data_IF_830934472924
#
_entry.id   IF_830934472924
#
_cell.length_a   1.000
_cell.length_b   1.000
_cell.length_c   1.000
_cell.angle_alpha   90.00
_cell.angle_beta   90.00
_cell.angle_gamma   90.00
#
_symmetry.space_group_name_H-M   'P 1'
#
loop_
_entity.id
_entity.type
_entity.pdbx_description
1 polymer ?
#
# COMPACT_ATOMS: atom_id res chain seq x y z
N UNK A 1 3.57 6.00 7.25
CA UNK A 1 3.23 7.16 7.71
C UNK A 1 4.23 8.35 7.93
N UNK A 2 4.91 8.20 9.05
CA UNK A 2 6.11 9.28 9.84
C UNK A 2 7.31 9.53 8.37
N UNK A 3 7.67 8.30 7.50
CA UNK A 3 8.54 8.14 6.24
C UNK A 3 7.63 9.22 5.22
N UNK A 4 6.40 9.03 4.91
CA UNK A 4 5.69 9.80 3.86
C UNK A 4 5.83 11.47 4.47
N UNK A 5 5.48 11.56 5.64
CA UNK A 5 5.82 12.96 5.97
C UNK A 5 6.75 13.63 5.89
N UNK A 6 7.92 12.97 7.23
CA UNK A 6 8.59 13.49 7.11
C UNK A 6 10.42 13.67 5.66
N UNK A 7 10.41 12.77 5.11
CA UNK A 7 11.21 12.46 3.89
C UNK A 7 10.52 12.74 2.34
N UNK A 8 9.55 12.02 2.16
CA UNK A 8 8.61 12.63 1.26
C UNK A 8 7.80 13.56 1.18
N UNK A 9 7.52 14.28 2.09
CA UNK A 9 7.40 15.73 2.29
C UNK A 9 5.40 15.43 1.95
N UNK A 10 5.11 14.44 1.64
CA UNK A 10 3.47 14.15 1.37
C UNK A 10 2.51 14.09 2.62
N UNK A 11 0.99 14.88 2.27
CA UNK A 11 0.48 14.93 3.39
C UNK A 11 -0.18 13.49 4.05
N UNK A 12 -0.65 13.13 4.67
CA UNK A 12 -0.61 11.90 4.92
C UNK A 12 -2.44 11.88 5.49
N UNK A 13 -3.22 10.77 5.21
CA UNK A 13 -4.24 10.54 5.91
C UNK A 13 -4.37 9.01 6.37
N UNK A 14 -4.48 8.91 7.71
CA UNK A 14 -4.50 7.64 8.35
C UNK A 14 -5.88 7.26 8.46
N UNK A 15 -6.36 6.27 8.22
CA UNK A 15 -8.10 5.25 8.40
C UNK A 15 -7.49 4.29 9.40
N UNK A 16 -8.03 4.33 10.94
CA UNK A 16 -7.97 3.71 11.57
C UNK A 16 -9.14 3.25 12.35
N UNK A 17 -9.74 1.82 12.57
CA UNK A 17 -10.78 1.78 12.76
C UNK A 17 -10.83 1.99 15.02
N UNK A 18 -9.78 1.41 15.31
CA UNK A 18 -9.43 1.18 16.78
C UNK A 18 -9.04 2.29 17.09
N UNK A 19 -9.84 2.88 18.37
CA UNK A 19 -9.33 4.76 18.78
C UNK A 19 -7.96 4.10 20.03
N UNK A 20 -7.72 2.74 20.46
CA UNK A 20 -7.04 2.47 21.10
C UNK A 20 -5.35 2.73 20.31
N UNK A 21 -5.60 1.79 19.47
CA UNK A 21 -4.32 2.12 18.12
C UNK A 21 -3.94 3.49 18.22
N UNK A 22 -4.83 4.35 17.91
CA UNK A 22 -4.20 6.00 17.72
C UNK A 22 -3.67 6.18 19.10
N UNK A 23 -4.63 5.77 20.20
CA UNK A 23 -4.23 6.38 20.90
C UNK A 23 -2.46 5.80 21.67
N UNK A 24 -2.25 4.63 21.24
CA UNK A 24 -1.03 3.91 21.68
C UNK A 24 -0.61 4.35 20.81
N UNK A 25 0.07 5.16 18.83
CA UNK A 25 0.37 5.28 18.56
C UNK A 25 1.14 7.04 18.81
N UNK A 26 -0.11 7.48 19.02
CA UNK A 26 0.42 8.92 20.21
C UNK A 26 1.37 9.13 20.77
N UNK A 27 1.10 7.92 22.15
CA UNK A 27 1.52 8.20 23.35
C UNK A 27 2.82 7.18 23.71
N UNK A 28 3.28 6.48 22.60
CA UNK A 28 4.19 5.37 22.57
C UNK A 28 5.09 5.60 21.41
N UNK A 29 4.47 5.81 20.11
CA UNK A 29 5.11 6.05 19.10
C UNK A 29 5.14 7.25 18.40
N UNK A 30 4.95 8.29 18.84
CA UNK A 30 5.44 9.94 18.89
C UNK A 30 4.66 9.91 17.29
N UNK A 31 3.12 9.29 17.44
CA UNK A 31 2.52 9.86 16.28
C UNK A 31 2.06 11.61 16.70
N UNK A 32 2.54 12.48 15.08
CA UNK A 32 2.17 13.75 15.72
C UNK A 32 0.76 14.12 15.79
N UNK A 33 0.32 15.47 16.10
CA UNK A 33 -1.19 15.63 16.84
C UNK A 33 -1.41 15.99 14.81
N UNK A 34 -3.10 15.96 15.16
CA UNK A 34 -3.30 16.57 13.46
C UNK A 34 -2.99 17.96 12.87
N UNK A 35 -2.95 17.93 12.16
CA UNK A 35 -2.91 19.20 10.55
C UNK A 35 -2.50 19.41 10.01
N UNK A 36 -2.38 20.18 8.88
CA UNK A 36 -2.26 20.69 7.61
C UNK A 36 -1.58 19.17 6.84
N UNK A 37 -0.52 18.70 7.28
CA UNK A 37 0.45 17.31 6.62
C UNK A 37 -0.23 16.39 7.22
N UNK A 38 -1.16 15.90 8.17
CA UNK A 38 -1.10 14.17 8.72
C UNK A 38 -2.47 14.70 9.63
N UNK A 39 -3.43 13.66 9.64
CA UNK A 39 -4.51 13.44 10.07
C UNK A 39 -4.67 12.05 10.59
N UNK A 40 -5.88 11.82 11.25
CA UNK A 40 -6.33 9.94 11.55
C UNK A 40 -7.82 10.41 11.74
N UNK A 41 -8.58 9.40 10.87
CA UNK A 41 -9.67 9.60 10.47
C UNK A 41 -10.16 8.50 11.20
N UNK A 42 -10.85 8.45 12.76
CA UNK A 42 -11.40 7.34 13.16
C UNK A 42 -12.95 6.75 12.42
N UNK A 43 -12.44 5.70 11.65
CA UNK A 43 -13.41 5.23 11.07
C UNK A 43 -13.56 3.87 10.29
N UNK A 44 -14.03 3.26 9.64
CA UNK A 44 -13.98 1.83 8.98
C UNK A 44 -13.68 2.41 7.56
N UNK A 45 -12.75 1.32 7.32
CA UNK A 45 -12.04 2.03 6.24
C UNK A 45 -12.88 1.30 4.73
N UNK A 46 -13.76 0.55 5.00
CA UNK A 46 -14.89 0.03 4.04
C UNK A 46 -15.81 1.56 3.32
N UNK A 47 -15.82 2.03 4.88
CA UNK A 47 -17.12 2.76 4.64
C UNK A 47 -16.43 4.90 3.75
N UNK A 48 -15.24 5.12 4.56
CA UNK A 48 -14.40 6.26 4.27
C UNK A 48 -13.90 6.21 2.58
N UNK A 49 -13.32 4.63 2.39
CA UNK A 49 -13.01 4.65 0.58
C UNK A 49 -13.88 4.95 -0.46
N UNK A 50 -15.50 5.07 0.06
CA UNK A 50 -16.78 5.48 -0.72
C UNK A 50 -16.97 6.87 -0.88
N UNK A 51 -16.21 7.79 0.26
CA UNK A 51 -16.69 9.09 0.49
C UNK A 51 -16.18 9.52 -1.16
N UNK A 52 -17.08 10.77 -1.83
CA UNK A 52 -16.53 11.03 -3.02
C UNK A 52 -15.47 12.01 -3.32
N UNK A 53 -15.13 12.70 -2.20
CA UNK A 53 -13.99 13.74 -1.56
C UNK A 53 -12.41 12.84 -2.49
N UNK A 54 -12.33 11.89 -1.91
CA UNK A 54 -11.30 10.86 -1.73
C UNK A 54 -10.99 10.47 -3.66
N UNK A 55 -11.78 10.40 -4.53
CA UNK A 55 -11.79 10.13 -6.14
C UNK A 55 -10.89 10.57 -6.58
N UNK A 56 -9.74 9.79 -7.04
CA UNK A 56 -8.97 10.46 -8.09
C UNK A 56 -7.71 11.29 -7.63
N UNK A 57 -7.68 11.30 -6.18
CA UNK A 57 -7.05 12.38 -5.19
C UNK A 57 -5.90 11.78 -4.45
N UNK A 58 -6.09 10.60 -4.74
CA UNK A 58 -4.53 9.39 -3.56
C UNK A 58 -3.52 9.10 -4.39
N UNK A 59 -2.48 9.69 -4.07
CA UNK A 59 -1.26 9.02 -5.41
C UNK A 59 -0.11 8.20 -4.77
N UNK A 60 -0.56 7.64 -3.45
CA UNK A 60 -0.09 6.16 -2.44
C UNK A 60 -0.91 5.61 -1.54
N UNK A 61 -2.06 4.99 -1.44
CA UNK A 61 -2.59 3.91 -0.64
C UNK A 61 -1.74 2.92 -0.36
N UNK A 62 -1.72 2.71 0.91
CA UNK A 62 -1.13 1.74 1.57
C UNK A 62 -2.24 1.11 2.56
N UNK A 63 -2.62 -0.22 2.27
CA UNK A 63 -3.53 -1.16 2.90
C UNK A 63 -2.64 -1.92 3.48
N UNK A 64 -3.25 -1.99 4.93
CA UNK A 64 -2.69 -3.52 6.19
C UNK A 64 -3.77 -3.70 6.74
N UNK A 65 -5.15 -4.20 6.03
CA UNK A 65 -5.67 -4.57 7.41
C UNK A 65 -6.33 -6.19 6.96
N UNK A 66 -6.54 -6.52 8.57
CA UNK A 66 -6.01 -7.94 8.85
C UNK A 66 -7.54 -7.89 9.83
N UNK A 67 -7.64 -9.54 10.48
CA UNK A 67 -8.91 -9.69 11.49
C UNK A 67 -7.64 -9.55 12.54
N UNK A 68 -8.03 -10.20 13.67
CA UNK A 68 -7.95 -9.47 15.33
C UNK A 68 -6.24 -11.07 15.26
N UNK A 69 -6.57 -11.96 14.38
CA UNK A 69 -5.51 -12.49 14.50
C UNK A 69 -4.38 -12.16 13.38
N UNK A 70 -4.34 -11.72 13.06
CA UNK A 70 -3.66 -11.17 11.42
C UNK A 70 -3.80 -12.29 10.39
N UNK A 71 -4.76 -13.34 10.71
CA UNK A 71 -4.74 -14.84 9.97
C UNK A 71 -5.24 -14.48 8.28
N UNK A 72 -6.10 -13.62 8.43
CA UNK A 72 -6.92 -13.14 6.80
C UNK A 72 -6.93 -11.75 6.70
N UNK A 73 -6.76 -11.02 5.38
CA UNK A 73 -7.42 -9.25 4.95
C UNK A 73 -8.76 -9.55 5.58
N UNK A 74 -9.24 -8.59 6.49
CA UNK A 74 -10.43 -8.11 6.44
C UNK A 74 -11.44 -7.81 5.61
N UNK A 75 -10.69 -6.81 4.26
CA UNK A 75 -11.27 -6.23 2.85
C UNK A 75 -10.87 -7.06 1.97
N UNK A 76 -11.07 -7.46 1.39
CA UNK A 76 -10.06 -8.75 0.45
C UNK A 76 -11.04 -9.10 -0.73
N UNK A 77 -12.16 -8.30 -1.41
CA UNK A 77 -12.90 -8.32 -2.39
C UNK A 77 -12.44 -7.60 -3.73
N UNK A 78 -12.73 -7.78 -4.92
CA UNK A 78 -12.89 -7.03 -6.15
C UNK A 78 -13.14 -6.15 -5.70
N UNK A 79 -14.42 -5.31 -5.32
CA UNK A 79 -15.30 -4.40 -5.60
C UNK A 79 -14.66 -3.66 -4.54
N UNK A 80 -13.57 -4.04 -3.19
CA UNK A 80 -12.75 -3.19 -2.22
C UNK A 80 -11.71 -2.72 -3.29
N UNK A 81 -11.29 -3.93 -3.73
CA UNK A 81 -10.08 -2.75 -4.48
C UNK A 81 -10.52 -1.83 -6.04
N UNK A 82 -11.50 -2.56 -5.94
CA UNK A 82 -12.21 -1.75 -7.69
C UNK A 82 -12.19 -0.03 -6.59
N UNK A 83 -12.63 0.14 -5.69
CA UNK A 83 -13.03 1.49 -4.52
C UNK A 83 -11.83 1.84 -4.50
N UNK A 84 -10.79 1.34 -4.01
CA UNK A 84 -9.34 1.15 -3.81
C UNK A 84 -8.87 2.26 -4.76
N UNK A 85 -9.28 1.13 -6.13
CA UNK A 85 -8.69 1.90 -7.05
C UNK A 85 -9.11 3.32 -7.76
N UNK A 86 -10.08 3.39 -7.53
CA UNK A 86 -10.87 4.54 -7.81
C UNK A 86 -10.34 6.06 -7.30
N UNK A 87 -9.57 5.60 -5.93
CA UNK A 87 -9.72 6.69 -4.91
C UNK A 87 -7.55 7.47 -5.95
N UNK A 88 -7.42 6.38 -6.28
CA UNK A 88 -6.08 7.18 -7.04
C UNK A 88 -5.85 7.85 -7.61
N UNK A 89 -5.00 8.92 -8.43
CA UNK A 89 -4.49 9.96 -9.13
C UNK A 89 -4.18 9.07 -10.74
N UNK A 90 -4.23 9.08 -11.59
CA UNK A 90 -3.74 8.40 -12.92
C UNK A 90 -2.25 7.82 -12.92
N UNK A 91 -1.36 8.71 -11.96
CA UNK A 91 -0.33 8.06 -11.59
C UNK A 91 0.10 7.16 -10.21
N UNK A 92 -1.14 7.49 -9.62
CA UNK A 92 -1.12 6.98 -8.32
C UNK A 92 -1.02 5.29 -8.31
N UNK A 93 -0.44 4.84 -7.14
CA UNK A 93 -0.50 3.36 -6.78
C UNK A 93 -0.76 3.00 -5.39
N UNK A 94 -1.60 1.91 -5.23
CA UNK A 94 -1.44 0.84 -4.56
C UNK A 94 -0.70 -0.45 -3.77
N UNK A 95 -0.25 -0.33 -2.02
CA UNK A 95 0.04 -1.12 -2.22
C UNK A 95 -0.35 -2.21 -0.98
N UNK A 96 -0.47 -3.23 -0.99
CA UNK A 96 -1.37 -4.34 -0.03
C UNK A 96 -0.07 -5.22 0.65
N UNK A 97 -0.29 -5.08 1.78
CA UNK A 97 0.44 -6.29 2.92
C UNK A 97 -0.38 -7.47 2.95
N UNK A 98 0.19 -8.57 2.33
CA UNK A 98 -0.54 -10.44 2.61
C UNK A 98 0.63 -11.00 3.19
N UNK A 99 -0.83 -11.59 3.94
CA UNK A 99 -0.08 -12.53 5.12
C UNK A 99 -0.64 -13.92 4.36
N UNK A 100 0.23 -15.24 4.73
CA UNK A 100 -0.06 -16.37 4.01
C UNK A 100 1.29 -16.89 2.71
N UNK A 101 1.02 -17.93 2.82
CA UNK A 101 1.80 -18.56 1.47
C UNK A 101 0.67 -19.68 0.94
N UNK A 102 -0.47 -19.08 0.68
CA UNK A 102 -1.48 -20.37 -0.10
C UNK A 102 -2.80 -20.04 -0.62
N UNK A 103 -4.34 -20.40 -0.82
CA UNK A 103 -5.15 -20.22 -0.79
C UNK A 103 -5.63 -18.85 -0.86
N UNK A 104 -5.13 -18.31 0.08
CA UNK A 104 -5.66 -16.75 0.25
C UNK A 104 -5.05 -15.85 -0.57
N UNK A 105 -3.45 -15.91 -0.32
CA UNK A 105 -2.49 -15.00 -0.82
C UNK A 105 -3.25 -14.99 -2.75
N UNK A 106 -3.82 -16.34 -3.37
CA UNK A 106 -3.92 -16.38 -4.71
C UNK A 106 -5.37 -15.61 -4.78
N UNK A 107 -6.09 -15.50 -3.65
CA UNK A 107 -7.54 -15.07 -3.89
C UNK A 107 -7.46 -13.20 -3.96
N UNK A 108 -6.59 -12.91 -2.92
CA UNK A 108 -6.21 -11.57 -2.91
C UNK A 108 -5.63 -10.86 -4.34
N UNK A 109 -4.70 -11.66 -4.65
CA UNK A 109 -3.93 -11.32 -6.24
C UNK A 109 -5.13 -11.78 -7.33
N UNK A 110 -6.34 -12.40 -7.47
CA UNK A 110 -7.28 -12.67 -8.33
C UNK A 110 -8.11 -11.52 -7.98
N UNK A 111 -8.57 -11.06 -6.84
CA UNK A 111 -9.31 -9.89 -6.65
C UNK A 111 -8.57 -8.97 -6.84
N UNK A 112 -7.05 -8.70 -7.04
CA UNK A 112 -6.38 -7.13 -7.15
C UNK A 112 -6.46 -7.61 -8.42
N UNK A 113 -6.40 -8.25 -9.50
CA UNK A 113 -6.05 -8.46 -10.92
C UNK A 113 -7.32 -8.43 -11.91
N UNK A 114 -8.67 -8.54 -11.16
CA UNK A 114 -9.59 -8.40 -11.52
C UNK A 114 -10.28 -6.76 -11.42
N UNK A 115 -9.68 -5.96 -10.71
CA UNK A 115 -9.44 -4.41 -9.81
C UNK A 115 -8.57 -3.56 -11.02
N UNK A 116 -7.53 -4.38 -11.07
CA UNK A 116 -6.23 -3.27 -11.68
C UNK A 116 -5.50 -3.54 -12.80
N UNK A 117 -6.07 -5.10 -13.53
CA UNK A 117 -5.44 -5.76 -14.04
C UNK A 117 -3.98 -6.45 -13.85
N UNK A 118 -3.87 -7.77 -14.29
CA UNK A 118 -2.66 -8.47 -13.49
C UNK A 118 -1.38 -7.96 -14.22
N UNK A 119 -0.97 -7.01 -15.47
CA UNK A 119 -0.49 -5.89 -15.86
C UNK A 119 0.61 -4.88 -15.03
N UNK A 120 -0.61 -4.48 -14.20
CA UNK A 120 -0.40 -3.32 -13.27
C UNK A 120 -0.02 -4.20 -12.30
N UNK A 121 0.21 -5.29 -11.95
CA UNK A 121 0.37 -5.96 -10.44
C UNK A 121 1.72 -6.33 -10.50
N UNK A 122 2.67 -5.89 -9.36
CA UNK A 122 3.89 -6.20 -8.83
C UNK A 122 4.10 -6.90 -7.67
N UNK A 123 4.69 -7.58 -7.77
CA UNK A 123 4.89 -8.30 -5.63
C UNK A 123 6.52 -8.31 -5.84
N UNK A 124 6.65 -8.58 -4.60
CA UNK A 124 7.75 -8.65 -3.36
C UNK A 124 7.79 -10.09 -3.09
N UNK A 125 9.22 -11.33 -3.54
CA UNK A 125 9.32 -12.08 -2.53
C UNK A 125 8.48 -12.26 -1.47
N UNK A 126 7.85 -13.44 -1.12
CA UNK A 126 7.70 -13.28 0.44
C UNK A 126 8.80 -13.04 1.52
N UNK A 127 8.55 -12.81 2.72
CA UNK A 127 9.13 -13.20 3.94
C UNK A 127 9.30 -14.31 4.39
N UNK A 128 10.62 -14.59 5.47
CA UNK A 128 10.25 -15.63 6.18
C UNK A 128 9.37 -16.03 7.14
N UNK A 129 8.60 -15.16 7.33
CA UNK A 129 7.33 -14.53 8.33
C UNK A 129 6.61 -14.97 7.30
N UNK A 130 6.15 -14.62 5.87
CA UNK A 130 5.14 -15.54 5.16
C UNK A 130 4.42 -13.91 4.81
N UNK A 131 5.04 -12.32 5.30
CA UNK A 131 4.49 -11.62 4.35
C UNK A 131 4.84 -10.59 3.09
N UNK A 132 3.98 -10.41 2.07
CA UNK A 132 4.12 -10.42 0.87
C UNK A 132 3.84 -9.02 0.36
N UNK A 133 4.45 -8.07 0.13
CA UNK A 133 3.88 -6.27 -0.60
C UNK A 133 3.27 -6.90 -1.97
N UNK A 134 2.50 -6.34 -2.23
CA UNK A 134 1.86 -6.27 -3.69
C UNK A 134 1.41 -4.92 -3.84
N UNK A 135 2.14 -3.89 -5.04
CA UNK A 135 2.09 -3.07 -5.90
C UNK A 135 0.75 -3.74 -6.83
N UNK A 136 -0.13 -2.78 -6.86
CA UNK A 136 -0.79 -2.59 -8.00
C UNK A 136 -0.89 -0.72 -8.35
N UNK A 137 -1.01 -0.36 -9.52
CA UNK A 137 -0.38 0.58 -10.53
C UNK A 137 -2.04 1.41 -11.13
N UNK A 138 -2.14 2.27 -11.21
CA UNK A 138 -3.69 2.85 -11.67
C UNK A 138 -3.62 2.98 -12.94
N UNK A 139 -2.37 2.79 -13.86
CA UNK A 139 -2.08 2.71 -14.93
C UNK A 139 -0.60 1.86 -15.05
N UNK A 140 -0.93 0.59 -15.66
CA UNK A 140 0.03 0.00 -15.64
C UNK A 140 1.58 -0.06 -16.28
N UNK A 141 2.24 0.26 -15.64
CA UNK A 141 3.85 0.43 -16.08
C UNK A 141 4.95 -0.53 -16.38
N UNK A 142 6.07 -0.89 -17.07
CA UNK A 142 6.34 -1.70 -17.15
C UNK A 142 8.12 -1.10 -17.23
N UNK A 143 8.65 -0.40 -16.57
CA UNK A 143 10.11 0.17 -17.01
C UNK A 143 11.32 -1.05 -17.37
N UNK A 144 12.38 -0.31 -18.20
CA UNK A 144 13.40 -1.48 -18.26
C UNK A 144 14.60 -1.66 -17.00
N UNK A 145 14.73 -2.84 -17.36
CA UNK A 145 15.78 -2.96 -16.14
C UNK A 145 16.82 -2.16 -15.32
N UNK A 146 17.41 -1.44 -16.33
CA UNK A 146 17.89 0.13 -16.68
C UNK A 146 17.31 1.22 -15.74
N UNK A 147 16.58 1.28 -16.18
CA UNK A 147 15.85 2.14 -15.86
C UNK A 147 14.81 1.82 -14.26
N UNK A 148 14.71 0.85 -14.27
CA UNK A 148 14.59 0.64 -12.49
C UNK A 148 15.84 0.52 -11.67
N UNK A 149 16.55 0.36 -12.02
CA UNK A 149 18.04 -0.01 -11.62
C UNK A 149 18.32 1.70 -11.20
N UNK A 150 18.14 2.43 -12.54
CA UNK A 150 18.36 3.88 -11.91
C UNK A 150 17.89 4.67 -10.75
N UNK A 151 16.75 3.93 -10.79
CA UNK A 151 15.83 4.76 -9.92
C UNK A 151 15.80 4.61 -8.52
N UNK A 152 16.00 2.48 -8.23
CA UNK A 152 16.52 2.27 -6.84
C UNK A 152 18.01 2.91 -6.78
N UNK A 153 18.98 3.16 -7.68
CA UNK A 153 20.17 4.25 -6.76
C UNK A 153 19.71 5.21 -6.23
N UNK A 154 19.04 6.03 -7.04
CA UNK A 154 18.31 6.99 -6.70
C UNK A 154 18.02 7.03 -5.13
N UNK A 155 17.16 6.10 -5.32
CA UNK A 155 15.88 5.82 -3.60
C UNK A 155 17.10 5.59 -2.92
N UNK A 156 18.31 4.79 -2.96
CA UNK A 156 19.14 4.21 -2.00
C UNK A 156 20.45 5.62 -1.66
N UNK A 157 20.61 6.52 -2.73
CA UNK A 157 21.27 7.43 -2.46
C UNK A 157 20.97 8.76 -1.57
N UNK A 158 19.06 9.10 -2.16
CA UNK A 158 18.82 9.54 -1.26
C UNK A 158 18.15 9.15 0.21
N UNK A 159 17.60 8.23 0.52
CA UNK A 159 17.12 8.05 1.74
C UNK A 159 18.19 6.74 2.56
N UNK A 160 19.02 6.20 2.27
CA UNK A 160 19.80 5.44 2.31
C UNK A 160 19.31 4.35 2.68
N UNK A 161 17.68 3.82 1.91
CA UNK A 161 17.08 2.38 2.16
C UNK A 161 17.73 1.47 0.62
N UNK A 162 18.07 0.25 1.60
CA UNK A 162 18.27 -0.96 0.12
C UNK A 162 17.86 -1.22 -1.04
N UNK A 163 17.34 -0.32 -2.10
CA UNK A 163 16.60 -0.30 -2.96
C UNK A 163 16.73 -1.19 -3.83
N UNK A 164 18.21 -0.91 -4.19
CA UNK A 164 19.20 -1.88 -5.19
C UNK A 164 18.64 -3.18 -4.64
N UNK A 165 18.37 -4.12 -3.11
CA UNK A 165 18.35 -5.44 -3.40
C UNK A 165 17.15 -5.73 -3.22
N UNK A 166 16.13 -4.45 -3.30
CA UNK A 166 14.92 -5.11 -3.69
C UNK A 166 14.59 -5.52 -4.83
N UNK A 167 15.35 -4.89 -5.92
CA UNK A 167 15.23 -5.35 -7.63
C UNK A 167 15.65 -6.80 -7.86
N UNK A 168 15.77 -7.41 -6.62
CA UNK A 168 15.75 -9.34 -7.07
C UNK A 168 15.00 -10.01 -6.77
N UNK A 169 14.36 -9.51 -5.34
CA UNK A 169 12.91 -10.17 -5.03
C UNK A 169 11.42 -8.97 -5.43
N UNK A 170 11.41 -8.32 -6.20
CA UNK A 170 10.44 -7.51 -7.02
C UNK A 170 10.06 -7.50 -8.40
N UNK A 171 9.02 -8.21 -8.42
CA UNK A 171 9.05 -8.73 -9.72
C UNK A 171 7.33 -8.47 -10.12
N UNK A 172 7.28 -8.09 -11.84
CA UNK A 172 5.94 -7.96 -12.49
C UNK A 172 5.26 -9.61 -11.97
N UNK A 173 3.84 -9.24 -11.94
CA UNK A 173 2.98 -11.02 -11.19
C UNK A 173 2.44 -11.59 -12.73
N UNK A 174 2.20 -10.39 -13.52
CA UNK A 174 1.92 -11.43 -15.02
C UNK A 174 3.71 -11.54 -15.78
N UNK A 175 3.92 -12.61 -16.23
CA UNK A 175 5.05 -12.91 -16.90
C UNK A 175 4.57 -12.27 -18.35
#
# INVERSE_FOLDING_TARGET
TKFCRKKLRMCCTVVELNPRVEAVCRAWFKLPPDGPMQRVVLADAAEEIQKPEWLGTVDALAVDLYDHEAAAPVLDSAEFYASCRALLTEEGCMTVNLFGRSASYERSLASMAQAFGEEALWAFKPTREGNTVVLAQRQATRPKPAELRARAEAVQARWELPATKWLRVFKPVAR
#
